data_IF_083375720828
#
_entry.id   IF_083375720828
#
_cell.length_a   1.000
_cell.length_b   1.000
_cell.length_c   1.000
_cell.angle_alpha   90.00
_cell.angle_beta   90.00
_cell.angle_gamma   90.00
#
_symmetry.space_group_name_H-M   'P 1'
#
loop_
_entity.id
_entity.type
_entity.pdbx_description
1 polymer ?
#
# COMPACT_ATOMS: atom_id res chain seq x y z
N UNK A 1 7.51 -4.29 -1.18
CA UNK A 1 7.23 -6.07 -0.75
C UNK A 1 7.15 -5.98 0.97
N UNK A 2 6.01 -6.69 1.54
CA UNK A 2 5.75 -6.99 2.66
C UNK A 2 6.78 -8.30 3.15
N UNK A 3 7.27 -7.78 3.87
CA UNK A 3 8.67 -8.73 4.89
C UNK A 3 7.86 -9.82 5.59
N UNK A 4 6.52 -10.07 5.50
CA UNK A 4 6.15 -11.15 6.90
C UNK A 4 4.98 -12.07 6.22
N UNK A 5 5.07 -13.11 6.17
CA UNK A 5 4.05 -14.13 5.64
C UNK A 5 2.82 -14.05 6.02
N UNK A 6 2.25 -13.79 4.59
CA UNK A 6 0.54 -12.88 4.45
C UNK A 6 0.22 -13.90 3.67
N UNK A 7 -1.55 -13.61 3.48
CA UNK A 7 -2.75 -14.01 2.81
C UNK A 7 -3.09 -12.95 2.19
N UNK A 8 -4.44 -13.78 1.33
CA UNK A 8 -5.53 -12.60 0.57
C UNK A 8 -6.91 -13.45 1.00
N UNK A 9 -7.62 -12.36 1.86
CA UNK A 9 -8.97 -12.80 2.25
C UNK A 9 -9.93 -11.67 2.06
N UNK A 10 -11.02 -12.29 2.16
CA UNK A 10 -12.17 -11.52 1.96
C UNK A 10 -11.97 -10.37 3.40
N UNK A 11 -12.29 -9.10 3.42
CA UNK A 11 -11.84 -8.26 4.21
C UNK A 11 -13.36 -7.86 4.68
N UNK A 12 -13.27 -6.98 5.97
CA UNK A 12 -14.96 -6.63 6.40
C UNK A 12 -14.55 -5.29 6.21
N UNK A 13 -13.43 -4.15 5.74
CA UNK A 13 -13.51 -3.11 5.31
C UNK A 13 -13.92 -3.03 3.95
N UNK A 14 -12.98 -3.33 3.23
CA UNK A 14 -13.70 -3.05 1.82
C UNK A 14 -13.15 -4.41 0.96
N UNK A 15 -13.79 -4.81 0.02
CA UNK A 15 -13.39 -6.12 -1.06
C UNK A 15 -12.12 -7.33 -0.40
N UNK A 16 -11.00 -7.07 -0.58
CA UNK A 16 -10.56 -8.09 -0.73
C UNK A 16 -8.87 -7.46 0.30
N UNK A 17 -8.70 -8.24 1.42
CA UNK A 17 -7.46 -7.46 2.17
C UNK A 17 -6.00 -8.34 2.55
N UNK A 18 -5.23 -8.09 2.94
CA UNK A 18 -3.85 -8.62 3.24
C UNK A 18 -4.29 -9.04 4.72
N UNK A 19 -3.64 -10.31 5.50
CA UNK A 19 -4.07 -11.04 6.58
C UNK A 19 -2.39 -11.47 6.77
N UNK A 20 -2.05 -10.97 8.42
CA UNK A 20 -1.15 -11.51 8.64
C UNK A 20 -1.02 -13.28 9.08
N UNK A 21 0.17 -13.51 8.65
CA UNK A 21 0.33 -15.60 8.43
C UNK A 21 0.93 -15.45 10.17
N UNK A 22 1.80 -14.56 10.59
CA UNK A 22 2.51 -14.86 11.57
C UNK A 22 2.28 -13.89 12.69
N UNK A 23 2.59 -13.38 14.50
CA UNK A 23 2.79 -12.45 15.05
C UNK A 23 3.98 -11.41 14.73
N UNK A 24 3.45 -10.45 14.74
CA UNK A 24 4.27 -9.27 14.20
C UNK A 24 4.52 -8.84 15.85
N UNK A 25 5.27 -8.11 16.05
CA UNK A 25 5.72 -7.21 17.47
C UNK A 25 5.73 -5.57 16.90
N UNK A 26 5.05 -4.85 17.63
CA UNK A 26 5.62 -3.51 17.40
C UNK A 26 6.71 -3.07 17.07
N UNK A 27 7.00 -2.00 16.37
CA UNK A 27 7.75 -1.65 15.57
C UNK A 27 8.68 -2.34 14.57
N UNK A 28 8.13 -3.60 14.38
CA UNK A 28 8.91 -4.34 13.27
C UNK A 28 8.45 -4.09 12.36
N UNK A 29 9.40 -3.93 11.18
CA UNK A 29 9.54 -3.69 9.43
C UNK A 29 8.36 -4.79 9.02
N UNK A 30 7.39 -4.33 8.62
CA UNK A 30 6.34 -4.89 7.92
C UNK A 30 6.60 -4.84 6.13
N UNK A 31 6.76 -3.62 5.79
CA UNK A 31 7.30 -3.40 4.11
C UNK A 31 8.27 -2.63 3.53
N UNK A 32 9.10 -2.81 2.88
CA UNK A 32 10.14 -2.60 2.69
C UNK A 32 10.29 -2.71 0.74
N UNK A 33 10.60 -1.54 -0.08
CA UNK A 33 11.01 -1.86 -1.44
C UNK A 33 11.71 -2.52 -1.97
N UNK A 34 11.64 -3.63 -2.49
CA UNK A 34 12.38 -4.70 -3.28
C UNK A 34 11.86 -4.64 -4.79
N UNK A 35 12.80 -3.93 -5.67
CA UNK A 35 13.09 -3.98 -7.30
C UNK A 35 12.74 -5.55 -7.70
N UNK A 36 12.66 -6.57 -6.77
CA UNK A 36 12.59 -7.96 -7.20
C UNK A 36 10.61 -7.98 -7.33
N UNK A 37 9.88 -7.29 -6.65
CA UNK A 37 8.53 -7.57 -6.26
C UNK A 37 7.54 -5.94 -6.84
N UNK A 38 8.53 -4.67 -6.79
CA UNK A 38 7.95 -3.86 -6.61
C UNK A 38 8.30 -2.99 -7.90
N UNK A 39 7.67 -2.54 -8.32
CA UNK A 39 8.13 -1.42 -9.27
C UNK A 39 7.65 0.14 -9.30
N UNK A 40 8.50 0.98 -9.70
CA UNK A 40 8.67 2.42 -9.50
C UNK A 40 8.68 3.43 -10.33
N UNK A 41 7.40 4.00 -10.92
CA UNK A 41 6.85 4.41 -12.22
C UNK A 41 6.89 6.08 -11.84
N UNK A 42 7.79 6.92 -12.42
CA UNK A 42 7.86 7.99 -12.66
C UNK A 42 6.76 8.74 -12.90
N UNK A 43 5.96 9.84 -11.97
CA UNK A 43 4.79 10.71 -12.24
C UNK A 43 4.55 10.48 -14.14
N UNK A 44 5.74 11.46 -14.60
CA UNK A 44 5.58 11.94 -15.95
C UNK A 44 5.16 10.91 -16.93
N UNK A 45 5.63 9.48 -16.44
CA UNK A 45 5.40 7.96 -17.49
C UNK A 45 4.57 8.19 -17.46
N UNK A 46 3.65 8.17 -15.93
CA UNK A 46 2.72 7.68 -15.49
C UNK A 46 1.13 8.19 -16.59
N UNK A 47 1.10 9.50 -16.30
CA UNK A 47 0.01 10.63 -16.54
C UNK A 47 0.12 10.43 -18.55
N UNK A 48 1.05 9.75 -18.86
CA UNK A 48 0.95 9.41 -19.86
C UNK A 48 0.16 7.87 -20.97
N UNK A 49 -0.77 7.40 -19.67
CA UNK A 49 -1.18 6.13 -19.55
C UNK A 49 -3.03 6.44 -19.44
N UNK A 50 -3.55 5.18 -20.29
CA UNK A 50 -5.16 5.73 -20.08
C UNK A 50 -5.60 5.76 -18.49
N UNK A 51 -6.67 6.81 -18.95
CA UNK A 51 -7.37 6.60 -17.58
C UNK A 51 -7.47 5.12 -16.90
N UNK A 52 -7.91 4.32 -17.11
CA UNK A 52 -7.83 2.95 -16.09
C UNK A 52 -6.97 2.56 -14.99
N UNK A 53 -5.66 2.96 -16.07
CA UNK A 53 -4.14 2.73 -15.56
C UNK A 53 -3.77 3.53 -14.81
N UNK A 54 -4.72 5.00 -15.12
CA UNK A 54 -4.30 5.66 -13.65
C UNK A 54 -5.29 5.59 -12.92
N UNK A 55 -6.04 4.91 -12.82
CA UNK A 55 -7.02 4.87 -12.00
C UNK A 55 -6.60 3.25 -10.91
N UNK A 56 -6.06 2.70 -11.72
CA UNK A 56 -5.32 1.46 -10.79
C UNK A 56 -4.52 1.92 -9.67
N UNK A 57 -3.41 2.62 -10.72
CA UNK A 57 -2.02 2.94 -9.70
C UNK A 57 -2.91 4.18 -8.13
N UNK A 58 -3.80 5.03 -8.68
CA UNK A 58 -4.46 5.89 -7.20
C UNK A 58 -4.91 4.98 -6.57
N UNK A 59 -5.34 3.95 -6.95
CA UNK A 59 -5.89 3.20 -5.79
C UNK A 59 -4.70 2.42 -5.19
N UNK A 60 -3.70 1.25 -5.74
CA UNK A 60 -2.87 0.44 -5.27
C UNK A 60 -1.43 1.08 -4.75
N UNK A 61 -1.03 2.09 -5.93
CA UNK A 61 0.14 2.59 -5.51
C UNK A 61 0.38 3.54 -4.41
N UNK A 62 1.98 3.32 -4.15
CA UNK A 62 2.28 4.37 -2.94
C UNK A 62 3.20 5.74 -3.50
N UNK A 63 2.64 6.87 -3.91
CA UNK A 63 3.48 7.97 -3.55
C UNK A 63 4.26 8.45 -2.77
N UNK A 64 6.03 8.43 -3.66
CA UNK A 64 7.01 8.56 -2.83
C UNK A 64 7.47 9.79 -3.44
N UNK A 65 7.01 11.14 -2.48
CA UNK A 65 7.18 12.65 -2.80
C UNK A 65 8.60 13.11 -3.19
N UNK A 66 9.63 12.26 -2.59
CA UNK A 66 10.70 12.91 -2.84
C UNK A 66 11.59 12.59 -4.25
N UNK A 67 10.89 11.17 -4.75
CA UNK A 67 10.94 11.24 -5.82
C UNK A 67 9.86 11.49 -7.39
N UNK A 68 8.73 11.94 -6.73
CA UNK A 68 8.22 11.59 -8.17
C UNK A 68 7.69 10.59 -8.54
N UNK A 69 7.53 9.73 -7.72
CA UNK A 69 7.23 8.28 -8.57
C UNK A 69 6.16 7.64 -7.45
N UNK A 70 5.54 6.66 -8.36
CA UNK A 70 4.84 5.62 -8.13
C UNK A 70 5.68 4.37 -7.43
N UNK A 71 5.02 3.55 -6.30
CA UNK A 71 5.72 2.47 -6.29
C UNK A 71 4.33 1.52 -6.29
N UNK A 72 4.24 0.68 -6.78
CA UNK A 72 3.31 -0.50 -7.22
C UNK A 72 3.71 -2.05 -6.98
N UNK A 73 3.38 -2.98 -6.04
CA UNK A 73 4.07 -4.34 -5.60
C UNK A 73 3.26 -4.93 -6.16
N UNK A 74 3.32 -6.40 -6.27
CA UNK A 74 2.91 -7.56 -6.90
C UNK A 74 2.80 -8.62 -5.49
N UNK A 75 2.93 -8.29 -4.79
CA UNK A 75 2.72 -9.33 -3.17
C UNK A 75 1.06 -8.96 -2.88
N UNK A 76 0.84 -9.25 -2.03
CA UNK A 76 -0.21 -8.56 -1.04
C UNK A 76 -0.30 -7.29 -0.52
N UNK A 77 0.51 -6.67 -0.61
CA UNK A 77 0.41 -5.71 -0.36
C UNK A 77 -0.41 -4.62 -1.67
N UNK A 78 -0.85 -5.22 -2.69
CA UNK A 78 -1.98 -4.56 -3.41
C UNK A 78 -2.96 -4.44 -2.92
N UNK A 79 -3.40 -5.62 -2.09
CA UNK A 79 -4.85 -5.53 -1.71
C UNK A 79 -5.13 -4.63 -0.13
N UNK A 80 -3.91 -4.20 -0.05
CA UNK A 80 -3.93 -3.46 1.32
C UNK A 80 -5.09 -2.61 1.82
N UNK A 81 -6.04 -2.47 2.79
CA UNK A 81 -7.41 -1.26 3.47
C UNK A 81 -6.45 -0.12 3.70
N UNK A 82 -7.09 1.00 3.18
CA UNK A 82 -7.07 1.94 4.25
C UNK A 82 -7.65 1.60 5.61
N UNK A 83 -7.33 2.43 6.53
CA UNK A 83 -8.02 1.98 8.03
C UNK A 83 -7.88 3.64 8.86
N UNK A 84 -8.70 4.15 9.55
CA UNK A 84 -8.06 5.66 9.88
C UNK A 84 -7.17 4.89 11.61
N UNK A 85 -7.65 3.78 11.94
CA UNK A 85 -6.79 3.39 12.93
C UNK A 85 -6.04 2.48 12.24
N UNK A 86 -4.98 2.37 11.66
CA UNK A 86 -4.51 1.38 11.01
C UNK A 86 -3.37 0.94 12.07
N UNK A 87 -2.81 -0.43 11.77
CA UNK A 87 -2.04 -1.18 12.45
C UNK A 87 -0.52 -0.96 11.73
N UNK A 88 -0.26 -0.51 10.81
CA UNK A 88 0.91 0.13 10.05
C UNK A 88 0.98 1.08 9.97
N UNK A 89 2.73 1.88 10.31
CA UNK A 89 2.76 3.32 10.47
C UNK A 89 3.99 3.13 9.36
N UNK A 90 4.12 4.17 8.54
CA UNK A 90 4.48 4.98 7.52
C UNK A 90 5.73 5.86 7.67
N UNK A 91 6.83 5.91 7.17
CA UNK A 91 7.83 6.67 7.66
C UNK A 91 8.82 7.54 5.81
N UNK A 92 7.32 7.05 5.24
CA UNK A 92 7.72 7.55 3.89
C UNK A 92 8.46 6.57 3.32
N UNK A 93 9.16 5.52 3.60
CA UNK A 93 10.34 4.67 2.68
C UNK A 93 9.57 3.27 3.13
N UNK A 94 9.24 2.90 4.16
CA UNK A 94 9.49 1.93 5.19
C UNK A 94 7.95 1.85 5.64
N UNK A 95 7.26 0.26 6.31
CA UNK A 95 5.81 0.25 7.04
C UNK A 95 6.51 -0.48 8.13
N UNK A 96 5.82 -0.19 9.52
CA UNK A 96 6.47 -0.87 10.34
C UNK A 96 5.23 -1.23 10.98
N UNK A 97 5.57 -2.48 12.37
CA UNK A 97 3.83 -2.49 13.30
C UNK A 97 3.81 -1.34 13.83
N UNK A 98 2.53 -0.39 13.88
CA UNK A 98 2.47 0.69 15.24
C UNK A 98 1.96 -0.39 16.73
N UNK A 99 1.71 -1.35 16.27
CA UNK A 99 1.49 -2.17 17.92
C UNK A 99 1.65 -3.22 17.30
N UNK A 100 1.73 -4.81 18.56
CA UNK A 100 1.28 -6.23 18.52
C UNK A 100 0.54 -6.67 17.33
N UNK A 101 0.58 -7.11 16.17
CA UNK A 101 -0.56 -7.89 15.33
C UNK A 101 -0.39 -9.36 15.65
N UNK A 102 -1.71 -9.59 15.76
CA UNK A 102 -1.88 -11.23 15.86
C UNK A 102 -2.12 -12.13 14.48
N UNK A 103 -1.76 -12.96 14.87
CA UNK A 103 -2.03 -13.89 13.34
C UNK A 103 -3.53 -14.07 12.64
N UNK A 104 -3.83 -13.59 11.90
CA UNK A 104 -5.21 -13.42 11.13
C UNK A 104 -5.49 -12.01 11.22
N UNK A 105 -4.98 -11.20 11.71
CA UNK A 105 -5.69 -9.40 11.80
C UNK A 105 -4.76 -9.23 10.16
N UNK A 106 -5.87 -7.99 9.72
CA UNK A 106 -5.81 -7.41 8.35
C UNK A 106 -4.59 -6.45 8.83
N UNK A 107 -3.64 -6.18 7.75
CA UNK A 107 -2.83 -5.37 7.61
C UNK A 107 -3.44 -4.41 6.94
N UNK A 108 -3.66 -3.18 7.76
CA UNK A 108 -4.03 -1.71 7.14
C UNK A 108 -2.85 -0.45 7.43
N UNK A 109 -3.15 0.23 6.27
CA UNK A 109 -2.48 1.35 6.57
C UNK A 109 -3.21 2.95 6.17
N UNK A 110 -2.65 3.90 6.52
CA UNK A 110 -3.23 5.58 6.14
C UNK A 110 -2.98 5.82 4.82
N UNK A 111 -4.22 5.45 4.05
CA UNK A 111 -3.64 6.23 2.58
C UNK A 111 -2.85 7.81 2.83
N UNK A 112 -3.96 8.48 3.35
CA UNK A 112 -3.51 10.13 3.61
C UNK A 112 -1.94 10.05 3.53
N UNK A 113 -1.74 9.14 3.77
CA UNK A 113 0.21 9.30 4.50
C UNK A 113 1.11 8.66 2.71
N UNK A 114 0.19 7.88 2.55
CA UNK A 114 1.42 7.01 1.40
C UNK A 114 0.68 7.20 0.26
N UNK A 115 -0.11 7.93 -0.28
CA UNK A 115 -0.54 8.10 -1.41
C UNK A 115 -1.46 9.70 -2.14
N UNK A 116 -0.78 10.36 -2.94
CA UNK A 116 -1.26 11.20 -3.09
C UNK A 116 -1.50 11.48 -4.74
N UNK A 117 -2.92 11.66 -4.60
CA UNK A 117 -3.56 11.47 -6.41
C UNK A 117 -4.18 12.52 -7.08
N UNK A 118 -3.61 13.74 -6.86
CA UNK A 118 -3.47 14.66 -7.98
C UNK A 118 -3.65 14.78 -9.29
N UNK A 119 -2.63 13.68 -9.72
CA UNK A 119 -2.52 13.18 -11.05
C UNK A 119 -3.98 12.96 -11.60
N UNK A 120 -5.26 12.54 -11.22
CA UNK A 120 -6.54 12.62 -11.40
C UNK A 120 -7.11 12.54 -10.67
N UNK A 121 -7.32 13.97 -11.19
CA UNK A 121 -8.66 14.88 -10.82
C UNK A 121 -10.02 14.28 -10.68
N UNK A 122 -10.56 13.53 -11.89
CA UNK A 122 -11.79 13.41 -12.12
C UNK A 122 -12.19 12.25 -11.64
N UNK A 123 -11.25 11.47 -11.15
CA UNK A 123 -11.77 10.14 -10.44
C UNK A 123 -11.90 10.28 -8.99
N UNK A 124 -12.13 10.80 -8.57
CA UNK A 124 -11.95 11.35 -6.81
C UNK A 124 -11.39 10.75 -6.30
N UNK A 125 -10.06 9.84 -7.13
CA UNK A 125 -9.47 9.10 -6.19
C UNK A 125 -10.20 7.50 -5.63
N UNK A 126 -9.93 6.86 -5.89
CA UNK A 126 -10.22 5.36 -5.25
C UNK A 126 -10.62 5.48 -3.39
N UNK A 127 -10.17 6.32 -2.90
CA UNK A 127 -9.58 6.27 -1.30
C UNK A 127 -10.68 7.44 -0.89
#
# INVERSE_FOLDING_TARGET
MLTVDHNISQSTIHGLGVFSNEKIAAGQLVWTFSPVVDREVPIEQLLKMPDHVLRMFARHAWYVKERGTFVIGLDGDYFMNHSDEPNLTDDGEHMYAARDIEVGEELTCDYSTVTVVEFDPNKGHAH
#
